data_IF_605092001061
#
_entry.id   IF_605092001061
#
_cell.length_a   1.000
_cell.length_b   1.000
_cell.length_c   1.000
_cell.angle_alpha   90.00
_cell.angle_beta   90.00
_cell.angle_gamma   90.00
#
_symmetry.space_group_name_H-M   'P 1'
#
loop_
_entity.id
_entity.type
_entity.pdbx_description
1 polymer ?
#
# COMPACT_ATOMS: atom_id res chain seq x y z
N UNK A 1 -7.75 -3.38 -2.44
CA UNK A 1 -6.56 -3.70 -2.97
C UNK A 1 -6.72 -5.12 -4.15
N UNK A 2 -6.10 -5.12 -5.35
CA UNK A 2 -6.22 -6.69 -6.19
C UNK A 2 -4.39 -7.14 -6.39
N UNK A 3 -4.86 -8.73 -6.24
CA UNK A 3 -3.30 -9.32 -5.79
C UNK A 3 -3.10 -9.33 -7.32
N UNK A 4 -2.06 -9.25 -7.98
CA UNK A 4 -1.93 -9.73 -9.40
C UNK A 4 -0.97 -10.41 -9.63
N UNK A 5 0.51 -11.06 -8.48
CA UNK A 5 1.29 -11.85 -8.60
C UNK A 5 1.53 -12.63 -7.18
N UNK A 6 1.58 -13.81 -6.98
CA UNK A 6 2.32 -13.82 -5.73
C UNK A 6 1.90 -13.28 -4.75
N UNK A 7 3.03 -12.72 -4.20
CA UNK A 7 3.25 -11.96 -2.67
C UNK A 7 2.62 -10.26 -3.27
N UNK A 8 2.24 -10.30 -4.32
CA UNK A 8 2.32 -8.54 -4.93
C UNK A 8 1.02 -8.30 -4.75
N UNK A 9 0.67 -6.82 -4.31
CA UNK A 9 -0.79 -6.27 -4.68
C UNK A 9 -0.14 -5.00 -5.26
N UNK A 10 -1.77 -4.32 -5.76
CA UNK A 10 -1.74 -3.09 -6.13
C UNK A 10 -2.93 -2.56 -5.34
N UNK A 11 -2.88 -1.27 -4.45
CA UNK A 11 -3.49 -0.87 -4.20
C UNK A 11 -3.84 0.81 -5.47
N UNK A 12 -5.53 0.81 -5.91
CA UNK A 12 -6.17 1.55 -6.59
C UNK A 12 -6.14 2.49 -5.80
N UNK A 13 -5.68 4.06 -5.57
CA UNK A 13 -6.55 4.92 -5.70
C UNK A 13 -7.16 5.26 -6.59
N UNK A 14 -8.09 6.85 -6.11
CA UNK A 14 -8.58 7.95 -7.18
C UNK A 14 -7.96 7.70 -8.76
N UNK A 15 -8.77 8.31 -9.52
CA UNK A 15 -8.03 8.34 -10.86
C UNK A 15 -7.27 7.18 -11.61
N UNK A 16 -6.80 6.03 -10.93
CA UNK A 16 -6.40 4.91 -11.51
C UNK A 16 -4.58 4.69 -11.37
N UNK A 17 -4.42 6.00 -10.32
CA UNK A 17 -3.19 5.67 -9.86
C UNK A 17 -3.22 4.35 -9.02
N UNK A 18 -1.98 3.71 -8.96
CA UNK A 18 -1.95 2.22 -8.36
C UNK A 18 -0.96 2.31 -7.28
N UNK A 19 -0.83 2.07 -6.24
CA UNK A 19 0.85 1.58 -5.44
C UNK A 19 1.09 0.28 -5.50
N UNK A 20 1.99 -0.17 -6.32
CA UNK A 20 1.96 -1.80 -6.40
C UNK A 20 3.46 -2.10 -4.86
N UNK A 21 2.89 -3.11 -4.60
CA UNK A 21 3.84 -3.13 -3.26
C UNK A 21 4.13 -4.87 -3.19
N UNK A 22 5.05 -4.99 -2.13
CA UNK A 22 5.23 -6.69 -2.26
C UNK A 22 4.63 -6.83 -0.01
N UNK A 23 3.80 -7.74 0.04
CA UNK A 23 3.37 -8.53 1.11
C UNK A 23 4.56 -9.47 1.90
N UNK A 24 5.02 -8.92 3.34
CA UNK A 24 5.07 -10.14 3.77
C UNK A 24 4.54 -10.50 5.34
N UNK A 25 4.72 -11.86 5.67
CA UNK A 25 4.65 -11.90 7.35
C UNK A 25 5.75 -12.03 7.82
N UNK A 26 6.04 -10.39 8.82
CA UNK A 26 7.54 -11.22 9.84
C UNK A 26 6.84 -9.88 10.56
N UNK A 27 8.01 -10.83 11.70
CA UNK A 27 7.70 -9.98 13.44
C UNK A 27 6.06 -9.92 14.03
N UNK A 28 5.46 -10.79 13.26
CA UNK A 28 3.73 -10.45 13.72
C UNK A 28 3.07 -9.49 13.12
N UNK A 29 3.49 -9.25 11.71
CA UNK A 29 2.33 -7.92 11.52
C UNK A 29 2.66 -8.57 10.02
N UNK A 30 1.95 -7.97 8.61
CA UNK A 30 2.17 -8.07 7.62
C UNK A 30 2.88 -6.47 6.98
N UNK A 31 4.01 -6.91 6.49
CA UNK A 31 4.95 -5.51 6.26
C UNK A 31 4.36 -5.46 4.28
N UNK A 32 4.04 -3.95 3.64
CA UNK A 32 4.07 -4.09 2.44
C UNK A 32 5.36 -3.23 2.08
N UNK A 33 5.76 -3.47 1.29
CA UNK A 33 7.34 -2.93 0.73
C UNK A 33 7.08 -2.48 -0.67
N UNK A 34 7.19 -1.08 -0.93
CA UNK A 34 7.08 -0.65 -2.30
C UNK A 34 7.70 -1.27 -3.01
N UNK A 35 7.33 -1.34 -4.15
CA UNK A 35 7.65 -2.28 -5.62
C UNK A 35 7.25 -0.78 -7.01
N UNK A 36 6.75 0.18 -6.11
CA UNK A 36 6.79 1.39 -7.70
C UNK A 36 5.32 2.05 -7.94
N UNK A 37 4.72 2.54 -8.46
CA UNK A 37 3.82 3.31 -8.67
C UNK A 37 3.03 2.50 -10.63
N UNK A 38 2.01 2.49 -10.22
CA UNK A 38 0.94 2.01 -11.85
C UNK A 38 0.19 3.06 -12.18
N UNK A 39 -0.27 3.02 -13.49
CA UNK A 39 -1.41 3.63 -13.89
C UNK A 39 -2.49 2.20 -14.53
N UNK A 40 -3.57 2.07 -13.78
CA UNK A 40 -4.69 1.30 -13.98
C UNK A 40 -5.66 1.53 -14.76
N UNK A 41 -5.26 1.30 -16.61
CA UNK A 41 -6.19 1.83 -17.52
C UNK A 41 -6.25 0.16 -18.48
N UNK A 42 -7.77 0.42 -18.43
CA UNK A 42 -8.35 -1.39 -19.17
C UNK A 42 -7.56 -2.60 -18.74
N UNK A 43 -7.80 -2.84 -17.60
CA UNK A 43 -7.02 -4.07 -16.49
C UNK A 43 -5.60 -4.03 -16.81
N UNK A 44 -4.76 -2.86 -17.69
CA UNK A 44 -3.47 -2.88 -17.97
C UNK A 44 -2.85 -2.43 -17.15
N UNK A 45 -1.77 -2.55 -16.32
CA UNK A 45 -1.05 -1.49 -14.95
C UNK A 45 0.41 -0.93 -15.49
N UNK A 46 0.47 -0.03 -16.20
CA UNK A 46 1.75 1.34 -16.98
C UNK A 46 2.26 1.07 -15.64
N UNK A 47 3.75 1.13 -15.36
CA UNK A 47 4.56 1.40 -14.24
C UNK A 47 4.52 3.40 -14.88
N UNK A 48 4.81 3.85 -13.38
CA UNK A 48 4.83 5.45 -13.50
C UNK A 48 5.84 5.78 -12.42
N UNK A 49 6.79 6.58 -12.45
CA UNK A 49 8.38 6.99 -12.18
C UNK A 49 7.64 8.06 -11.19
N UNK A 50 6.55 7.70 -10.22
CA UNK A 50 6.06 8.86 -9.38
C UNK A 50 6.89 8.38 -8.19
N UNK A 51 7.60 7.44 -8.10
CA UNK A 51 8.33 7.72 -6.99
C UNK A 51 9.64 8.43 -6.75
N UNK A 52 10.11 8.89 -7.63
CA UNK A 52 10.97 10.28 -7.69
C UNK A 52 9.90 11.39 -7.27
N UNK A 53 8.54 11.75 -7.38
CA UNK A 53 8.06 12.95 -7.43
C UNK A 53 7.60 12.74 -5.73
N UNK A 54 6.69 11.83 -5.15
CA UNK A 54 5.84 11.79 -3.94
C UNK A 54 6.85 10.86 -3.00
N UNK A 55 7.88 10.15 -3.26
CA UNK A 55 8.48 9.15 -2.62
C UNK A 55 7.83 7.87 -2.56
N UNK A 56 8.62 6.85 -1.95
CA UNK A 56 8.42 5.64 -1.08
C UNK A 56 7.53 5.45 -0.24
N UNK A 57 5.62 4.50 -0.67
CA UNK A 57 5.28 4.22 0.16
C UNK A 57 5.82 3.00 1.38
N UNK A 58 5.37 3.33 2.53
CA UNK A 58 5.48 1.84 3.43
C UNK A 58 4.54 1.64 4.34
N UNK A 59 4.14 0.38 4.33
CA UNK A 59 2.83 0.20 5.61
C UNK A 59 2.96 -0.92 6.17
N UNK A 60 2.41 -0.95 7.67
CA UNK A 60 2.33 -2.17 8.20
C UNK A 60 0.84 -2.41 8.80
N UNK A 61 0.77 -4.00 8.60
CA UNK A 61 -0.48 -3.87 10.00
C UNK A 61 -0.43 -4.64 10.47
N UNK A 62 -0.70 -4.79 11.92
CA UNK A 62 -0.42 -5.53 13.16
C UNK A 62 -1.67 -6.48 13.34
N UNK A 63 -2.76 -6.92 13.40
CA UNK A 63 -4.03 -7.61 13.55
C UNK A 63 -3.63 -7.92 15.06
N UNK A 64 -4.88 -7.47 15.53
CA UNK A 64 -5.51 -7.63 16.61
C UNK A 64 -6.61 -8.54 17.02
N UNK A 65 -7.99 -8.39 16.39
CA UNK A 65 -8.68 -9.63 16.11
C UNK A 65 -8.78 -10.06 14.85
N UNK A 66 -9.48 -10.81 14.73
CA UNK A 66 -10.53 -11.51 13.50
C UNK A 66 -10.83 -10.50 12.52
N UNK A 67 -11.56 -9.26 13.30
CA UNK A 67 -11.98 -8.05 12.36
C UNK A 67 -11.17 -7.16 12.46
N UNK A 68 -10.31 -6.63 13.31
CA UNK A 68 -9.56 -5.55 13.85
C UNK A 68 -8.04 -5.55 13.20
N UNK A 69 -7.34 -4.69 12.86
CA UNK A 69 -5.94 -4.46 12.66
C UNK A 69 -5.33 -2.83 12.98
N UNK A 70 -4.41 -2.68 13.67
CA UNK A 70 -3.40 -1.66 13.73
C UNK A 70 -3.17 -1.52 12.28
N UNK A 71 -2.88 -0.56 11.49
CA UNK A 71 -2.69 -0.06 10.79
C UNK A 71 -1.43 1.45 10.68
N UNK A 72 -0.17 0.97 10.16
CA UNK A 72 0.73 2.43 9.99
C UNK A 72 1.23 2.08 8.25
N UNK A 73 0.42 3.75 7.55
CA UNK A 73 1.35 3.67 6.24
C UNK A 73 2.24 5.28 6.27
N UNK A 74 3.08 5.49 5.93
CA UNK A 74 3.90 6.34 5.50
C UNK A 74 3.97 6.59 3.98
N UNK A 75 4.24 7.64 3.62
CA UNK A 75 4.82 8.20 2.15
C UNK A 75 6.49 8.86 2.18
N UNK A 76 7.20 8.68 2.20
CA UNK A 76 8.47 9.21 2.47
C UNK A 76 9.72 9.74 1.20
N UNK A 77 9.37 11.29 0.65
CA UNK A 77 10.51 11.46 -0.39
C UNK A 77 11.71 11.35 -0.01
N UNK A 78 13.00 11.17 -0.77
CA UNK A 78 14.09 11.21 -0.53
C UNK A 78 14.91 12.31 -0.10
N UNK A 79 14.07 13.93 -0.63
CA UNK A 79 14.39 15.15 -0.31
C UNK A 79 13.76 15.83 0.45
N UNK A 80 12.72 15.83 0.61
CA UNK A 80 11.64 16.29 1.74
C UNK A 80 11.16 15.88 3.00
N UNK A 81 11.70 14.35 3.05
CA UNK A 81 11.01 13.41 3.85
C UNK A 81 9.56 13.23 3.83
N UNK A 82 8.87 13.09 5.11
CA UNK A 82 7.16 12.21 5.22
C UNK A 82 6.64 13.33 3.97
N UNK A 83 5.83 12.59 3.09
CA UNK A 83 5.36 13.65 2.69
C UNK A 83 3.59 13.33 2.95
N UNK A 84 3.11 12.06 3.27
CA UNK A 84 1.92 11.57 3.92
C UNK A 84 2.24 10.56 4.91
N UNK A 85 1.57 10.48 5.96
CA UNK A 85 1.57 8.92 7.09
C UNK A 85 0.03 9.20 7.33
N UNK A 86 -1.00 8.32 8.12
CA UNK A 86 -1.90 7.64 8.50
C UNK A 86 -1.64 6.85 9.41
N UNK A 87 -2.22 6.51 10.50
CA UNK A 87 -2.12 5.34 11.11
C UNK A 87 -3.39 5.22 12.53
N UNK A 88 -3.89 4.35 12.56
CA UNK A 88 -5.33 4.02 13.71
C UNK A 88 -5.50 2.50 13.30
N UNK A 89 -6.59 2.01 13.78
CA UNK A 89 -7.07 0.94 14.04
C UNK A 89 -8.11 1.01 12.76
N UNK A 90 -8.35 0.10 12.21
CA UNK A 90 -8.92 -0.62 11.25
C UNK A 90 -9.83 -1.68 11.10
N UNK A 91 -11.18 -1.57 10.91
CA UNK A 91 -12.15 -2.82 11.11
C UNK A 91 -12.34 -3.30 9.65
N UNK A 92 -12.09 -4.45 8.98
CA UNK A 92 -12.26 -4.97 8.30
C UNK A 92 -14.05 -5.31 8.06
N UNK A 93 -15.13 -4.51 7.35
CA UNK A 93 -16.59 -4.84 7.33
C UNK A 93 -17.05 -5.18 5.70
N UNK A 94 -17.19 -6.62 5.80
CA UNK A 94 -18.02 -7.32 4.59
C UNK A 94 -19.28 -7.20 4.43
N UNK A 95 -19.26 -6.49 2.81
CA UNK A 95 -20.62 -6.01 2.08
C UNK A 95 -21.59 -7.63 2.58
N UNK A 96 -22.96 -7.32 2.83
CA UNK A 96 -23.81 -7.84 2.51
C UNK A 96 -24.47 -8.48 1.37
#
# INVERSE_FOLDING_TARGET
MVQIKYNEVVEIMRYGVGWRMGYFWEDGKVKLKHKGYVFHLYGIFIPLPLSLLIGKGYAEETPIDDNTFDMFMQIVHPLWGKVYEYKGRFEVKYET
#
